data_IF_670742385638
#
_entry.id   IF_670742385638
#
_cell.length_a   1.000
_cell.length_b   1.000
_cell.length_c   1.000
_cell.angle_alpha   90.00
_cell.angle_beta   90.00
_cell.angle_gamma   90.00
#
_symmetry.space_group_name_H-M   'P 1'
#
loop_
_entity.id
_entity.type
_entity.pdbx_description
1 polymer ?
#
# COMPACT_ATOMS: atom_id res chain seq x y z
N UNK A 1 62.80 -19.30 -40.07
CA UNK A 1 63.00 -18.28 -38.83
C UNK A 1 61.96 -18.18 -39.04
N UNK A 2 61.03 -17.77 -38.48
CA UNK A 2 59.77 -16.52 -37.73
C UNK A 2 59.08 -17.87 -36.51
N UNK A 3 58.55 -17.09 -35.27
CA UNK A 3 58.01 -17.32 -34.58
C UNK A 3 56.55 -17.14 -34.94
N UNK A 4 55.89 -17.46 -34.34
CA UNK A 4 54.11 -17.11 -33.96
C UNK A 4 53.48 -17.69 -33.09
N UNK A 5 53.62 -17.31 -31.96
CA UNK A 5 52.84 -17.89 -30.95
C UNK A 5 51.60 -16.48 -31.19
N UNK A 6 50.46 -18.34 -30.65
CA UNK A 6 49.00 -17.90 -30.09
C UNK A 6 48.53 -18.29 -29.47
N UNK A 7 48.73 -17.86 -28.32
CA UNK A 7 47.44 -18.84 -26.85
C UNK A 7 46.13 -18.31 -27.16
N UNK A 8 45.30 -19.49 -27.57
CA UNK A 8 43.88 -19.24 -27.62
C UNK A 8 43.21 -19.67 -26.33
N UNK A 9 43.24 -18.98 -25.09
CA UNK A 9 42.33 -18.81 -23.92
C UNK A 9 40.64 -20.09 -24.24
N UNK A 10 40.58 -20.45 -23.94
CA UNK A 10 39.23 -21.25 -23.64
C UNK A 10 38.37 -20.79 -23.07
N UNK A 11 37.18 -19.20 -23.31
CA UNK A 11 36.67 -19.09 -22.20
C UNK A 11 35.31 -19.84 -22.13
N UNK A 12 35.06 -20.62 -20.86
CA UNK A 12 33.96 -21.13 -20.68
C UNK A 12 33.06 -20.07 -20.49
N UNK A 13 31.75 -19.80 -21.21
CA UNK A 13 30.59 -18.86 -21.22
C UNK A 13 29.83 -19.92 -20.50
N UNK A 14 30.18 -19.61 -18.99
CA UNK A 14 28.99 -20.19 -18.22
C UNK A 14 28.05 -19.61 -18.72
N UNK A 15 26.49 -19.92 -19.39
CA UNK A 15 25.66 -19.27 -19.65
C UNK A 15 24.55 -19.20 -18.24
N UNK A 16 24.82 -18.30 -17.51
CA UNK A 16 23.54 -17.84 -16.32
C UNK A 16 22.32 -17.90 -17.67
N UNK A 17 21.42 -18.59 -17.73
CA UNK A 17 19.96 -18.66 -17.81
C UNK A 17 19.58 -17.63 -16.16
N UNK A 18 19.21 -16.65 -16.48
CA UNK A 18 18.14 -16.17 -16.01
C UNK A 18 17.10 -16.49 -15.61
N UNK A 19 17.07 -17.91 -14.91
CA UNK A 19 15.16 -18.26 -14.69
C UNK A 19 14.42 -16.92 -14.58
N UNK A 20 13.62 -16.10 -14.96
CA UNK A 20 12.41 -15.35 -14.44
C UNK A 20 12.18 -16.01 -13.55
N UNK A 21 12.22 -14.72 -12.25
CA UNK A 21 11.84 -15.14 -10.91
C UNK A 21 10.18 -15.60 -11.26
N UNK A 22 9.73 -16.59 -11.03
CA UNK A 22 8.45 -17.10 -10.48
C UNK A 22 7.67 -16.05 -10.12
N UNK A 23 6.39 -15.56 -10.30
CA UNK A 23 6.02 -15.04 -8.95
C UNK A 23 5.45 -16.05 -7.95
N UNK A 24 5.95 -15.77 -6.28
CA UNK A 24 5.81 -16.40 -5.49
C UNK A 24 4.83 -16.33 -4.41
N UNK A 25 3.83 -16.94 -4.25
CA UNK A 25 2.80 -16.43 -3.61
C UNK A 25 2.15 -17.30 -2.72
N UNK A 26 1.57 -16.88 -1.78
CA UNK A 26 1.53 -17.57 -0.57
C UNK A 26 -0.18 -17.28 -0.21
N UNK A 27 -0.98 -18.28 0.42
CA UNK A 27 -2.55 -18.23 1.03
C UNK A 27 -2.04 -17.83 2.60
N UNK A 28 -3.08 -16.75 3.21
CA UNK A 28 -3.15 -16.15 4.33
C UNK A 28 -4.62 -16.45 5.21
N UNK A 29 -4.33 -17.51 6.16
CA UNK A 29 -6.09 -17.62 6.65
C UNK A 29 -6.10 -16.13 7.68
N UNK A 30 -6.93 -15.82 8.26
CA UNK A 30 -7.26 -14.86 9.09
C UNK A 30 -6.76 -15.25 10.72
N UNK A 31 -6.64 -16.75 10.66
CA UNK A 31 -6.34 -16.96 11.72
C UNK A 31 -4.29 -16.97 12.41
N UNK A 32 -4.07 -16.17 11.52
CA UNK A 32 -2.50 -15.63 11.65
C UNK A 32 -2.48 -14.44 11.89
N UNK A 33 -2.13 -13.80 13.02
CA UNK A 33 -1.42 -12.58 13.06
C UNK A 33 -1.14 -11.59 11.41
N UNK A 34 -1.39 -10.69 11.13
CA UNK A 34 -1.09 -10.45 9.56
C UNK A 34 0.25 -9.63 9.72
N UNK A 35 0.60 -9.02 10.52
CA UNK A 35 1.90 -8.64 10.85
C UNK A 35 3.17 -9.48 10.25
N UNK A 36 3.06 -10.62 11.11
CA UNK A 36 3.59 -11.75 10.89
C UNK A 36 3.93 -12.29 9.97
N UNK A 37 2.32 -12.75 8.83
CA UNK A 37 2.36 -13.23 7.99
C UNK A 37 3.08 -12.34 6.59
N UNK A 38 3.11 -10.70 7.00
CA UNK A 38 3.64 -9.83 6.03
C UNK A 38 5.60 -10.26 5.89
N UNK A 39 5.67 -10.25 7.14
CA UNK A 39 7.21 -10.04 7.81
C UNK A 39 7.94 -11.52 7.22
N UNK A 40 6.80 -12.70 7.12
CA UNK A 40 7.19 -13.62 6.63
C UNK A 40 7.18 -13.56 5.25
N UNK A 41 6.33 -12.95 4.32
CA UNK A 41 6.16 -12.80 2.66
C UNK A 41 7.65 -11.97 2.40
N UNK A 42 7.94 -11.07 2.96
CA UNK A 42 8.99 -10.05 2.57
C UNK A 42 10.41 -11.23 3.01
N UNK A 43 10.63 -11.93 4.01
CA UNK A 43 11.49 -13.04 4.64
C UNK A 43 11.62 -13.88 3.51
N UNK A 44 10.82 -14.55 3.16
CA UNK A 44 10.57 -15.47 2.24
C UNK A 44 10.31 -15.11 0.40
N UNK A 45 10.76 -13.85 -0.05
CA UNK A 45 10.65 -13.36 -1.20
C UNK A 45 9.36 -13.70 -1.72
N UNK A 46 8.08 -13.91 -1.03
CA UNK A 46 7.02 -13.59 -1.44
C UNK A 46 6.16 -12.59 -2.00
N UNK A 47 6.06 -12.15 -3.20
CA UNK A 47 5.26 -11.03 -3.65
C UNK A 47 3.88 -10.80 -4.10
N UNK A 48 3.48 -12.54 -3.96
CA UNK A 48 1.62 -12.35 -3.29
C UNK A 48 1.25 -12.72 -2.71
N UNK A 49 0.54 -12.37 -1.77
CA UNK A 49 -0.27 -12.97 -0.36
C UNK A 49 -1.77 -13.03 -0.63
N UNK A 50 -2.51 -14.16 -0.46
CA UNK A 50 -3.77 -14.83 -1.04
C UNK A 50 -4.28 -14.55 0.23
N UNK A 51 -5.66 -14.24 0.43
CA UNK A 51 -6.41 -14.22 1.97
C UNK A 51 -7.51 -14.76 1.86
N UNK A 52 -7.55 -15.86 2.39
CA UNK A 52 -7.97 -17.02 2.03
C UNK A 52 -9.72 -17.36 2.68
N UNK A 53 -9.97 -16.49 3.96
CA UNK A 53 -10.68 -16.70 4.47
C UNK A 53 -11.72 -15.95 4.25
N UNK A 54 -12.96 -16.28 4.25
CA UNK A 54 -14.49 -15.39 3.59
C UNK A 54 -14.66 -14.51 4.90
N UNK A 55 -14.61 -13.34 4.87
CA UNK A 55 -15.16 -12.18 5.85
C UNK A 55 -13.72 -12.26 6.82
N UNK A 56 -12.90 -12.99 6.76
CA UNK A 56 -11.43 -12.89 7.80
C UNK A 56 -11.52 -11.64 8.28
N UNK A 57 -11.30 -11.31 9.10
CA UNK A 57 -10.91 -10.22 9.74
C UNK A 57 -8.79 -10.06 9.82
N UNK A 58 -8.51 -9.65 8.84
CA UNK A 58 -6.58 -9.68 8.83
C UNK A 58 -6.28 -8.57 9.28
N UNK A 59 -5.35 -8.45 10.66
CA UNK A 59 -5.22 -7.15 12.03
C UNK A 59 -3.86 -7.78 12.38
N UNK A 60 -3.03 -7.07 12.91
CA UNK A 60 -1.99 -6.81 14.03
C UNK A 60 -2.83 -6.12 15.84
N UNK A 61 -1.99 -6.54 16.01
CA UNK A 61 -1.82 -5.64 17.52
C UNK A 61 -0.82 -4.81 17.76
N UNK A 62 -0.02 -5.07 16.60
CA UNK A 62 1.41 -4.76 16.82
C UNK A 62 1.57 -3.36 16.78
N UNK A 63 2.61 -2.48 17.52
CA UNK A 63 2.72 -0.89 17.55
C UNK A 63 3.63 -0.02 16.48
N UNK A 64 3.88 -0.77 16.06
CA UNK A 64 4.52 -0.60 14.76
C UNK A 64 3.37 -0.46 13.10
N UNK A 65 3.87 0.30 12.47
CA UNK A 65 3.51 0.60 10.94
C UNK A 65 3.19 -1.20 10.15
N UNK A 66 2.42 -1.01 9.81
CA UNK A 66 2.37 -2.50 8.78
C UNK A 66 3.09 -2.05 7.21
N UNK A 67 4.10 -1.78 7.30
CA UNK A 67 5.13 -1.25 6.29
C UNK A 67 5.03 -2.06 4.81
N UNK A 68 4.87 -2.24 3.54
CA UNK A 68 4.88 -2.55 2.26
C UNK A 68 6.32 -1.74 1.96
N UNK A 69 7.67 -2.21 2.48
CA UNK A 69 8.62 -2.15 2.57
C UNK A 69 9.30 -3.12 0.75
N UNK A 70 8.60 -3.67 0.05
CA UNK A 70 9.49 -4.67 -0.71
C UNK A 70 7.63 -4.48 -1.95
N UNK A 71 7.86 -4.86 -3.35
CA UNK A 71 6.82 -4.51 -3.96
C UNK A 71 6.28 -6.23 -3.59
N UNK A 72 4.39 -5.45 -3.33
CA UNK A 72 3.50 -6.86 -2.73
C UNK A 72 2.38 -6.72 -3.67
N UNK A 73 1.75 -7.47 -3.94
CA UNK A 73 0.14 -7.56 -4.01
C UNK A 73 -0.68 -8.70 -3.21
N UNK A 74 -1.64 -7.69 -2.49
CA UNK A 74 -2.36 -8.30 -1.39
C UNK A 74 -4.20 -8.68 -1.94
N UNK A 75 -4.86 -9.73 -2.29
CA UNK A 75 -5.49 -9.99 -3.12
C UNK A 75 -6.65 -10.91 -2.30
N UNK A 76 -7.82 -10.85 -2.10
CA UNK A 76 -8.61 -12.16 -2.21
C UNK A 76 -8.64 -13.37 -2.62
N UNK A 77 -8.96 -14.26 -2.41
CA UNK A 77 -8.99 -15.79 -3.04
C UNK A 77 -10.46 -15.59 -3.88
N UNK A 78 -10.09 -15.76 -4.96
CA UNK A 78 -11.10 -15.89 -6.09
C UNK A 78 -12.14 -16.64 -5.31
N UNK A 79 -13.68 -16.18 -5.82
CA UNK A 79 -14.85 -16.90 -5.13
C UNK A 79 -14.94 -17.18 -3.80
N UNK A 80 -14.52 -16.33 -3.16
CA UNK A 80 -14.91 -16.12 -1.96
C UNK A 80 -16.56 -15.18 -1.79
N UNK A 81 -17.11 -15.97 -0.67
CA UNK A 81 -18.58 -15.52 -0.46
C UNK A 81 -18.98 -13.82 0.17
N UNK A 82 -17.79 -13.79 1.14
CA UNK A 82 -17.60 -12.16 1.95
C UNK A 82 -15.78 -11.94 1.70
N UNK A 83 -15.86 -10.87 0.91
CA UNK A 83 -14.66 -10.14 0.91
C UNK A 83 -13.77 -10.01 2.43
N UNK A 84 -12.48 -10.72 2.06
CA UNK A 84 -11.43 -10.69 3.41
C UNK A 84 -11.48 -9.01 4.07
N UNK A 85 -11.73 -8.85 5.07
CA UNK A 85 -11.34 -7.46 5.74
C UNK A 85 -9.89 -7.19 6.11
N UNK A 86 -9.44 -6.06 5.92
CA UNK A 86 -7.87 -5.41 6.67
C UNK A 86 -8.57 -4.54 7.45
N UNK A 87 -7.57 -4.51 8.86
CA UNK A 87 -8.17 -3.20 9.40
C UNK A 87 -6.34 -3.47 10.00
N UNK A 88 -6.15 -2.61 11.10
CA UNK A 88 -5.02 -2.59 12.05
C UNK A 88 -5.36 -2.20 13.20
N UNK A 89 -4.86 -2.09 14.67
CA UNK A 89 -5.04 -1.67 15.48
C UNK A 89 -3.61 -1.69 16.74
N UNK A 90 -3.16 -0.89 17.19
CA UNK A 90 -2.19 -0.95 18.51
C UNK A 90 -2.62 -0.95 19.52
N UNK A 91 -1.78 -1.06 20.73
CA UNK A 91 -2.28 -1.19 22.05
C UNK A 91 -2.47 0.54 22.38
N UNK A 92 -1.58 1.00 21.54
CA UNK A 92 -1.46 2.69 22.22
C UNK A 92 -2.24 3.56 21.79
N UNK A 93 -2.70 3.42 20.38
CA UNK A 93 -3.60 3.77 19.00
C UNK A 93 -2.78 4.76 18.80
N UNK A 94 -1.58 4.51 18.15
CA UNK A 94 -0.02 5.56 17.65
C UNK A 94 -0.46 5.21 16.48
N UNK A 95 -0.46 3.99 15.85
CA UNK A 95 -0.49 4.04 14.64
C UNK A 95 -1.51 3.83 13.79
N UNK A 96 -1.58 5.17 12.81
CA UNK A 96 -2.91 5.61 12.19
C UNK A 96 -2.93 5.08 10.85
N UNK A 97 -2.55 4.03 10.63
CA UNK A 97 -2.64 3.38 9.28
C UNK A 97 -2.89 2.20 9.10
N UNK A 98 -3.62 1.91 8.05
CA UNK A 98 -4.00 0.28 7.69
C UNK A 98 -2.74 -0.46 7.33
N UNK A 99 -2.01 0.62 6.46
CA UNK A 99 -0.85 -0.11 5.88
C UNK A 99 0.24 1.54 5.86
N UNK A 100 1.37 1.30 5.23
CA UNK A 100 2.63 2.15 5.36
C UNK A 100 2.86 1.78 4.09
N UNK A 101 2.88 2.14 3.14
CA UNK A 101 3.42 2.41 1.85
C UNK A 101 4.46 2.50 1.52
N UNK A 102 6.13 1.81 1.45
CA UNK A 102 7.27 2.78 0.64
C UNK A 102 7.62 2.14 -0.90
N UNK A 103 6.68 1.13 -1.49
CA UNK A 103 7.08 0.55 -2.50
C UNK A 103 5.77 0.26 -3.14
N UNK A 104 5.88 -0.89 -4.51
CA UNK A 104 4.89 -1.11 -5.36
C UNK A 104 4.24 -1.71 -4.69
N UNK A 105 2.95 -1.36 -4.50
CA UNK A 105 1.92 -1.99 -3.82
C UNK A 105 0.55 -2.66 -5.19
N UNK A 106 0.32 -3.58 -4.90
CA UNK A 106 -1.32 -3.59 -5.63
C UNK A 106 -2.15 -4.14 -4.22
N UNK A 107 -3.18 -4.01 -4.65
CA UNK A 107 -4.53 -4.57 -3.79
C UNK A 107 -5.95 -4.59 -4.47
N UNK A 108 -6.45 -5.86 -4.19
CA UNK A 108 -7.39 -6.22 -4.90
C UNK A 108 -8.46 -7.26 -4.07
N UNK A 109 -9.89 -6.82 -4.26
CA UNK A 109 -10.98 -7.47 -3.71
C UNK A 109 -11.05 -7.38 -2.47
N UNK A 110 -10.26 -6.65 -1.55
CA UNK A 110 -10.31 -6.39 0.02
C UNK A 110 -11.61 -5.24 0.42
N UNK A 111 -12.01 -5.19 1.29
CA UNK A 111 -12.46 -4.20 2.51
C UNK A 111 -11.60 -3.93 3.32
N UNK A 112 -11.45 -2.41 3.06
CA UNK A 112 -10.36 -1.34 4.19
C UNK A 112 -11.54 -1.22 5.30
N UNK A 113 -11.54 -1.20 6.62
CA UNK A 113 -12.79 -0.81 7.63
C UNK A 113 -12.20 -0.34 8.55
N UNK A 114 -11.61 1.40 8.89
CA UNK A 114 -11.08 2.07 9.67
C UNK A 114 -11.95 2.26 11.10
N UNK A 115 -13.29 1.19 11.32
CA UNK A 115 -14.00 1.49 12.23
C UNK A 115 -14.11 0.14 12.81
N UNK A 116 -13.42 -0.72 12.24
CA UNK A 116 -13.76 -2.56 12.98
C UNK A 116 -13.93 -2.46 14.14
N UNK A 117 -14.59 -3.47 15.00
CA UNK A 117 -14.94 -3.68 16.06
C UNK A 117 -13.03 -3.43 17.03
N UNK A 118 -12.06 -4.44 16.42
CA UNK A 118 -10.96 -4.61 16.51
C UNK A 118 -9.75 -3.55 16.25
N UNK A 119 -10.43 -2.28 15.41
CA UNK A 119 -9.36 -1.11 15.51
C UNK A 119 -9.57 -0.29 16.50
N UNK A 120 -8.91 0.86 16.88
CA UNK A 120 -8.85 1.79 17.79
C UNK A 120 -9.37 3.18 17.21
N UNK A 121 -9.98 2.63 15.59
CA UNK A 121 -10.04 3.67 14.88
C UNK A 121 -9.06 4.29 13.93
N UNK A 122 -9.18 4.09 12.50
CA UNK A 122 -7.98 4.46 11.61
C UNK A 122 -8.11 5.79 11.20
N UNK A 123 -6.80 6.27 11.00
CA UNK A 123 -6.78 7.69 9.90
C UNK A 123 -7.13 7.53 8.74
N UNK A 124 -6.11 6.38 8.72
CA UNK A 124 -5.76 6.17 6.85
C UNK A 124 -5.86 4.49 6.44
N UNK A 125 -6.00 4.11 5.20
CA UNK A 125 -6.49 3.23 5.08
C UNK A 125 -4.34 3.11 4.52
N UNK A 126 -4.45 3.91 3.90
CA UNK A 126 -3.04 3.60 3.29
C UNK A 126 -2.19 4.59 3.33
N UNK A 127 -1.36 4.74 3.45
CA UNK A 127 -0.31 6.23 3.12
C UNK A 127 1.13 5.80 2.98
N UNK A 128 1.23 6.94 1.95
CA UNK A 128 2.67 7.05 1.83
C UNK A 128 3.57 8.27 2.41
N UNK A 129 4.43 7.60 3.33
CA UNK A 129 4.78 8.96 3.67
C UNK A 129 6.47 7.95 4.41
N UNK A 130 7.77 9.00 4.38
CA UNK A 130 8.87 8.60 4.88
C UNK A 130 8.38 8.85 6.18
N UNK A 131 9.95 7.34 6.73
CA UNK A 131 9.82 6.79 8.19
C UNK A 131 10.93 7.40 8.63
N UNK A 132 11.30 8.79 8.78
CA UNK A 132 12.76 9.44 8.93
C UNK A 132 13.88 8.56 10.14
N UNK A 133 12.05 7.97 11.47
CA UNK A 133 13.33 7.39 12.56
C UNK A 133 14.11 5.93 12.24
N UNK A 134 13.34 5.42 11.32
CA UNK A 134 13.09 4.05 10.78
C UNK A 134 14.35 4.19 9.75
N UNK A 135 14.52 5.27 8.81
CA UNK A 135 15.28 5.17 7.52
C UNK A 135 14.60 4.81 6.35
N UNK A 136 13.29 4.76 6.58
CA UNK A 136 12.63 4.16 5.18
C UNK A 136 11.91 4.87 4.20
N UNK A 137 12.07 5.25 3.18
CA UNK A 137 12.18 5.79 1.97
C UNK A 137 10.78 5.71 0.84
N UNK A 138 10.05 6.27 0.74
CA UNK A 138 9.09 5.94 -0.26
C UNK A 138 9.91 6.04 -1.63
N UNK A 139 10.23 5.07 -2.42
CA UNK A 139 10.17 4.60 -3.55
C UNK A 139 9.33 5.99 -4.65
N UNK A 140 10.15 6.79 -5.10
CA UNK A 140 9.27 7.87 -5.70
C UNK A 140 8.42 7.77 -6.88
N UNK A 141 9.03 6.36 -7.65
CA UNK A 141 8.68 6.01 -8.67
C UNK A 141 7.64 4.41 -8.40
N UNK A 142 6.74 4.70 -7.19
CA UNK A 142 6.06 3.14 -6.71
C UNK A 142 5.09 3.75 -7.47
N UNK A 143 4.66 2.46 -8.23
CA UNK A 143 3.09 2.21 -8.88
C UNK A 143 2.41 1.61 -7.43
N UNK A 144 1.32 2.37 -7.13
CA UNK A 144 0.16 1.84 -6.20
C UNK A 144 -1.43 1.89 -7.25
N UNK A 145 -1.77 0.48 -6.98
CA UNK A 145 -3.05 0.16 -7.67
C UNK A 145 -3.94 -0.92 -6.31
N UNK A 146 -5.01 0.11 -6.63
CA UNK A 146 -6.54 -0.71 -5.69
C UNK A 146 -7.38 -0.82 -6.57
N UNK A 147 -7.52 -1.97 -6.86
CA UNK A 147 -8.51 -2.62 -7.71
C UNK A 147 -10.10 -3.35 -6.79
N UNK A 148 -11.09 -3.32 -6.89
CA UNK A 148 -12.25 -3.95 -6.51
C UNK A 148 -12.55 -4.10 -5.00
N UNK A 149 -11.84 -2.82 -3.93
CA UNK A 149 -11.89 -2.86 -3.08
C UNK A 149 -13.15 -2.08 -2.22
N UNK A 150 -13.87 -2.16 -0.78
CA UNK A 150 -14.35 -1.21 -0.41
C UNK A 150 -13.86 -0.48 0.84
N UNK A 151 -13.48 0.70 1.37
CA UNK A 151 -13.26 1.46 2.11
C UNK A 151 -14.12 2.29 3.32
N UNK A 152 -14.39 1.65 4.23
CA UNK A 152 -15.35 2.40 5.33
C UNK A 152 -14.84 2.77 6.71
N UNK A 153 -15.95 3.21 6.92
CA UNK A 153 -15.44 4.32 8.40
C UNK A 153 -13.84 4.56 8.92
N UNK A 154 -13.64 5.85 8.04
CA UNK A 154 -12.50 6.11 8.36
C UNK A 154 -12.42 7.25 8.97
N UNK A 155 -12.34 7.14 10.41
CA UNK A 155 -12.40 8.45 11.21
C UNK A 155 -11.65 7.88 12.83
N UNK A 156 -10.51 9.05 12.84
CA UNK A 156 -9.70 8.74 13.63
C UNK A 156 -10.16 8.45 15.28
N UNK A 157 -9.87 7.58 15.81
CA UNK A 157 -10.62 7.01 17.08
C UNK A 157 -11.92 6.86 17.07
N UNK A 158 -12.35 6.83 15.68
CA UNK A 158 -14.05 6.00 15.59
C UNK A 158 -14.70 7.36 16.24
N UNK A 159 -14.21 8.61 16.25
CA UNK A 159 -14.92 10.00 16.31
C UNK A 159 -15.24 10.44 14.97
N UNK A 160 -16.77 10.51 14.58
CA UNK A 160 -17.25 10.73 12.93
C UNK A 160 -16.34 12.85 12.87
N UNK A 161 -16.06 13.28 14.25
CA UNK A 161 -16.08 14.82 14.09
C UNK A 161 -14.60 14.93 13.38
N UNK A 162 -13.78 13.86 13.42
CA UNK A 162 -12.48 13.64 13.17
C UNK A 162 -11.38 13.06 12.23
N UNK A 163 -10.75 13.58 11.69
CA UNK A 163 -10.02 13.37 10.20
C UNK A 163 -10.12 12.19 9.80
N UNK A 164 -10.20 11.46 8.62
CA UNK A 164 -10.12 9.92 8.22
C UNK A 164 -9.78 9.96 6.87
N UNK A 165 -8.76 9.23 6.25
CA UNK A 165 -8.73 9.03 4.56
C UNK A 165 -8.36 7.71 4.34
N UNK A 166 -9.17 7.14 2.64
CA UNK A 166 -8.54 6.13 2.35
C UNK A 166 -7.12 6.36 1.93
N UNK A 167 -6.72 7.17 0.97
CA UNK A 167 -5.51 7.14 0.47
C UNK A 167 -5.09 8.52 0.79
N UNK A 168 -3.60 8.61 1.38
CA UNK A 168 -2.67 9.85 1.56
C UNK A 168 -1.42 9.69 0.84
N UNK A 169 -0.92 10.74 -0.08
CA UNK A 169 0.96 10.70 -0.18
C UNK A 169 0.63 12.15 0.72
N UNK A 170 1.96 11.89 1.00
CA UNK A 170 2.87 13.09 2.11
C UNK A 170 3.97 13.35 1.86
N UNK A 171 3.96 14.53 1.75
CA UNK A 171 5.73 14.89 1.82
C UNK A 171 6.64 14.54 0.87
N UNK A 172 6.33 13.16 -0.31
CA UNK A 172 6.76 12.32 -0.89
C UNK A 172 6.28 12.63 -2.42
N UNK A 173 6.87 11.74 -3.41
CA UNK A 173 5.80 11.36 -4.86
C UNK A 173 5.93 10.06 -4.73
N UNK A 174 5.17 9.84 -5.48
CA UNK A 174 5.21 8.42 -6.23
C UNK A 174 4.94 8.14 -7.50
N UNK A 175 5.28 7.25 -8.73
CA UNK A 175 4.85 7.05 -9.82
C UNK A 175 3.03 6.98 -10.03
N UNK A 176 2.62 5.79 -10.15
CA UNK A 176 1.01 6.14 -10.41
C UNK A 176 0.47 5.72 -9.47
N UNK A 177 -0.40 6.30 -9.52
CA UNK A 177 -1.53 5.98 -8.63
C UNK A 177 -3.36 5.72 -9.16
N UNK A 178 -3.57 4.35 -8.67
CA UNK A 178 -4.60 3.53 -9.49
C UNK A 178 -5.78 3.30 -8.63
N UNK A 179 -6.88 3.75 -8.49
CA UNK A 179 -8.35 3.35 -8.16
C UNK A 179 -9.19 2.70 -8.99
N UNK A 180 -9.66 1.35 -9.06
CA UNK A 180 -10.48 0.93 -10.06
C UNK A 180 -11.52 0.29 -9.52
N UNK A 181 -12.73 0.33 -10.19
CA UNK A 181 -13.77 -0.53 -9.38
C UNK A 181 -14.15 -0.24 -7.93
N UNK A 182 -13.57 0.86 -7.09
CA UNK A 182 -13.85 0.90 -5.35
C UNK A 182 -15.16 1.64 -5.16
N UNK A 183 -15.53 1.13 -3.95
CA UNK A 183 -16.63 1.89 -3.40
C UNK A 183 -15.77 2.70 -2.00
N UNK A 184 -15.69 3.91 -1.80
CA UNK A 184 -15.57 4.65 -1.17
C UNK A 184 -16.53 5.25 0.30
N UNK A 185 -16.41 4.77 1.20
CA UNK A 185 -17.71 5.50 2.05
C UNK A 185 -17.28 5.91 3.63
N UNK A 186 -17.78 6.86 4.29
CA UNK A 186 -17.72 7.30 5.57
C UNK A 186 -16.57 7.82 5.66
N UNK A 187 -15.81 8.94 5.43
CA UNK A 187 -14.38 9.07 6.08
C UNK A 187 -14.18 10.83 6.64
N UNK A 188 -13.72 10.93 7.40
CA UNK A 188 -13.59 11.91 8.46
C UNK A 188 -13.60 13.40 7.81
N UNK A 189 -12.46 13.08 6.40
CA UNK A 189 -12.18 13.96 5.58
C UNK A 189 -11.72 13.79 4.50
N UNK A 190 -10.63 14.21 3.77
CA UNK A 190 -10.68 13.76 1.92
C UNK A 190 -10.38 12.53 2.12
N UNK A 191 -10.74 11.84 0.88
CA UNK A 191 -11.41 10.61 0.59
C UNK A 191 -9.57 10.11 0.25
N UNK A 192 -9.03 10.85 -0.94
CA UNK A 192 -8.05 10.67 -1.91
C UNK A 192 -7.32 11.99 -1.47
N UNK A 193 -6.34 11.99 -1.01
CA UNK A 193 -5.48 13.15 -0.53
C UNK A 193 -4.02 12.97 -1.40
N UNK A 194 -3.69 13.65 -1.84
CA UNK A 194 -2.55 14.43 -2.83
C UNK A 194 -2.41 15.53 -3.10
N UNK A 195 -2.41 16.30 -1.70
CA UNK A 195 -2.33 17.56 -1.77
C UNK A 195 -1.23 18.30 -1.25
N UNK A 196 -0.51 17.46 -0.24
CA UNK A 196 0.72 18.10 0.34
C UNK A 196 1.55 18.87 -0.14
N UNK A 197 1.71 19.09 -1.65
CA UNK A 197 2.71 19.92 -2.13
C UNK A 197 1.79 21.90 -1.87
N UNK A 198 0.92 21.31 -1.50
CA UNK A 198 0.46 23.15 -1.04
C UNK A 198 1.03 23.10 0.56
N UNK A 199 1.60 22.57 1.49
CA UNK A 199 2.68 22.78 2.34
C UNK A 199 3.61 22.66 2.68
N UNK A 200 4.22 21.88 1.42
CA UNK A 200 5.56 21.40 1.72
C UNK A 200 6.20 21.81 0.04
N UNK A 201 7.45 21.84 0.19
CA UNK A 201 8.86 22.19 -1.04
C UNK A 201 8.70 20.43 -2.00
N UNK A 202 7.42 19.89 -2.70
CA UNK A 202 7.26 18.68 -3.16
C UNK A 202 7.57 19.21 -4.70
N UNK A 203 7.50 19.10 -5.90
CA UNK A 203 7.10 20.02 -7.17
C UNK A 203 5.91 19.26 -7.78
N UNK A 204 5.77 17.78 -7.23
CA UNK A 204 4.81 16.84 -7.63
C UNK A 204 4.74 15.77 -6.63
N UNK A 205 2.88 15.18 -6.89
CA UNK A 205 2.89 14.16 -5.82
C UNK A 205 2.98 12.77 -6.52
N UNK A 206 2.04 12.61 -7.74
CA UNK A 206 2.41 11.81 -8.30
C UNK A 206 2.57 11.93 -9.75
N UNK A 207 3.25 11.22 -10.30
CA UNK A 207 3.15 11.09 -12.26
C UNK A 207 1.73 11.03 -12.92
N UNK A 208 0.87 10.24 -12.18
CA UNK A 208 -0.61 10.13 -13.23
C UNK A 208 -1.41 9.47 -11.91
N UNK A 209 -2.47 9.73 -11.91
CA UNK A 209 -3.34 10.00 -11.14
C UNK A 209 -4.46 9.21 -11.85
N UNK A 210 -5.21 8.14 -11.50
CA UNK A 210 -6.19 7.45 -11.90
C UNK A 210 -7.36 7.33 -11.37
N UNK A 211 -8.65 7.57 -11.35
CA UNK A 211 -9.87 6.93 -10.87
C UNK A 211 -11.03 6.77 -11.73
N UNK A 212 -11.05 5.07 -11.91
CA UNK A 212 -12.40 4.81 -12.67
C UNK A 212 -13.41 4.02 -12.25
N UNK A 213 -14.55 3.79 -12.42
CA UNK A 213 -15.41 3.37 -11.93
C UNK A 213 -15.64 3.08 -10.50
N UNK A 214 -15.43 4.27 -9.57
CA UNK A 214 -15.16 4.37 -7.95
C UNK A 214 -16.30 5.16 -7.82
N UNK A 215 -17.09 5.06 -6.62
CA UNK A 215 -18.59 5.59 -5.88
C UNK A 215 -17.51 6.03 -4.49
N UNK A 216 -17.90 7.12 -4.29
CA UNK A 216 -17.82 8.17 -3.53
C UNK A 216 -19.08 8.35 -2.31
N UNK A 217 -19.45 7.93 -1.36
CA UNK A 217 -19.93 8.35 -0.25
C UNK A 217 -20.21 9.33 0.82
N UNK A 218 -20.77 10.11 1.20
CA UNK A 218 -20.38 10.47 2.70
C UNK A 218 -18.88 10.58 3.04
N UNK A 219 -18.86 11.54 2.67
CA UNK A 219 -17.58 11.85 2.35
C UNK A 219 -17.26 13.61 3.31
N UNK A 220 -16.93 13.83 4.20
CA UNK A 220 -16.97 15.07 4.95
C UNK A 220 -16.20 15.90 4.05
N UNK A 221 -15.01 15.86 3.26
CA UNK A 221 -14.47 16.99 2.65
C UNK A 221 -14.43 16.58 1.19
N UNK A 222 -13.58 17.06 0.48
CA UNK A 222 -13.63 16.77 -0.48
C UNK A 222 -13.60 14.82 -1.01
N UNK A 223 -13.86 14.05 -1.79
CA UNK A 223 -13.24 13.19 -2.28
C UNK A 223 -12.54 12.43 -3.27
N UNK A 224 -11.57 13.79 -3.94
CA UNK A 224 -10.47 13.74 -4.15
C UNK A 224 -9.60 15.01 -4.41
N UNK A 225 -8.93 15.53 -3.37
CA UNK A 225 -7.80 16.63 -3.64
C UNK A 225 -6.56 16.10 -3.95
N UNK A 226 -6.15 17.00 -5.01
CA UNK A 226 -4.96 16.37 -5.93
C UNK A 226 -4.15 18.40 -5.90
N UNK A 227 -2.88 18.49 -5.45
CA UNK A 227 -2.31 19.17 -5.68
C UNK A 227 -0.97 19.03 -6.48
N UNK A 228 -0.41 19.43 -7.31
CA UNK A 228 0.62 19.28 -8.09
C UNK A 228 1.56 20.25 -8.62
N UNK A 229 0.91 21.33 -7.67
CA UNK A 229 1.85 22.89 -8.08
C UNK A 229 2.75 22.91 -7.09
N UNK A 230 4.03 23.78 -7.63
CA UNK A 230 5.06 24.14 -6.22
C UNK A 230 4.13 25.23 -5.67
N UNK A 231 3.40 25.01 -5.03
CA UNK A 231 2.74 26.45 -3.94
C UNK A 231 4.13 26.77 -3.24
N UNK A 232 4.50 28.29 -4.10
CA UNK A 232 5.86 28.80 -3.48
C UNK A 232 5.01 30.42 -2.63
N UNK A 233 3.74 30.33 -2.09
CA UNK A 233 3.49 31.35 -1.59
C UNK A 233 3.67 30.88 -0.29
N UNK A 234 4.83 31.11 0.22
CA UNK A 234 5.49 31.35 1.72
C UNK A 234 5.18 32.92 2.20
#
# INVERSE_FOLDING_TARGET
MVKLRSIFLLLMLAGLMAVPAMASKMEVSADYDFKLALDYAFTANIDTMILTTPGGVYTTTDTMHLAILEPLVIMAAPGLSEPPILTNSDANGQVLDILRIYADFTVDGVIFDGGHPQSHGMKYALRCDNDTERGYTVDPDADITVKNCIFRDFYQLKDPTKDGHVFKVAKVKVGTVRFENCLIENTGYEAIRLSDTEKWATDKTCDSLIVRNCTFINIDAEGIRFYADKDTST
#
